data_IF_964693857889
#
_entry.id   IF_964693857889
#
_cell.length_a   1.000
_cell.length_b   1.000
_cell.length_c   1.000
_cell.angle_alpha   90.00
_cell.angle_beta   90.00
_cell.angle_gamma   90.00
#
_symmetry.space_group_name_H-M   'P 1'
#
loop_
_entity.id
_entity.type
_entity.pdbx_description
1 polymer ?
#
# COMPACT_ATOMS: atom_id res chain seq x y z
N UNK A 1 9.38 -11.56 -11.09
CA UNK A 1 8.65 -12.77 -10.07
C UNK A 1 8.19 -11.46 -9.25
N UNK A 2 6.35 -11.75 -9.06
CA UNK A 2 5.87 -10.58 -8.17
C UNK A 2 5.76 -11.14 -6.99
N UNK A 3 6.35 -9.81 -6.25
CA UNK A 3 6.10 -10.07 -4.87
C UNK A 3 4.67 -9.91 -4.37
N UNK A 4 4.31 -10.50 -3.44
CA UNK A 4 2.97 -10.28 -2.79
C UNK A 4 3.49 -9.77 -1.36
N UNK A 5 3.48 -8.75 -0.95
CA UNK A 5 3.51 -8.06 0.85
C UNK A 5 2.26 -8.39 1.49
N UNK A 6 2.82 -8.83 2.79
CA UNK A 6 1.61 -8.73 3.77
C UNK A 6 0.69 -7.79 4.40
N UNK A 7 0.23 -7.43 4.84
CA UNK A 7 -0.04 -5.83 5.71
C UNK A 7 0.83 -5.34 6.32
N UNK A 8 1.54 -6.23 7.02
CA UNK A 8 2.83 -6.06 8.02
C UNK A 8 3.80 -5.74 7.31
N UNK A 9 4.03 -6.38 6.21
CA UNK A 9 5.24 -6.20 5.64
C UNK A 9 5.07 -4.38 4.57
N UNK A 10 4.30 -3.92 4.51
CA UNK A 10 3.93 -2.77 3.92
C UNK A 10 3.59 -1.99 5.47
N UNK A 11 3.07 -2.18 6.18
CA UNK A 11 3.45 -1.52 7.75
C UNK A 11 4.94 -1.12 8.39
N UNK A 12 6.13 -2.23 7.81
CA UNK A 12 7.01 -1.94 8.18
C UNK A 12 7.83 -1.21 6.84
N UNK A 13 7.41 -1.33 5.93
CA UNK A 13 8.16 -0.61 4.58
C UNK A 13 8.03 0.63 4.69
N UNK A 14 6.54 1.31 5.12
CA UNK A 14 5.85 2.30 5.12
C UNK A 14 6.10 2.94 6.60
N UNK A 15 6.61 2.49 7.73
CA UNK A 15 6.51 2.63 8.54
C UNK A 15 5.04 3.23 9.17
N UNK A 16 4.29 3.10 8.38
CA UNK A 16 3.01 3.41 9.10
C UNK A 16 2.46 2.73 10.10
N UNK A 17 1.27 2.13 11.07
CA UNK A 17 0.32 1.50 11.38
C UNK A 17 -0.51 0.64 10.80
N UNK A 18 -0.47 -0.48 11.19
CA UNK A 18 -1.97 -1.27 11.02
C UNK A 18 -2.94 -0.11 10.47
N UNK A 19 -3.41 0.39 11.54
CA UNK A 19 -4.64 1.20 11.30
C UNK A 19 -5.03 1.54 10.03
N UNK A 20 -3.90 2.95 9.97
CA UNK A 20 -3.43 3.84 8.70
C UNK A 20 -3.75 2.95 7.56
N UNK A 21 -3.03 2.19 7.28
CA UNK A 21 -3.01 1.25 6.54
C UNK A 21 -4.48 0.31 6.19
N UNK A 22 -5.27 -0.04 6.92
CA UNK A 22 -6.63 -0.40 7.07
C UNK A 22 -7.83 0.60 6.58
N UNK A 23 -7.34 1.91 7.15
CA UNK A 23 -8.11 2.90 6.48
C UNK A 23 -8.12 3.56 5.01
N UNK A 24 -6.93 3.00 4.81
CA UNK A 24 -6.29 3.55 3.29
C UNK A 24 -7.07 2.21 2.43
N UNK A 25 -6.85 0.89 2.94
CA UNK A 25 -7.67 0.18 2.02
C UNK A 25 -8.79 0.19 2.19
N UNK A 26 -9.56 0.54 2.66
CA UNK A 26 -10.92 0.76 3.02
C UNK A 26 -11.59 2.21 1.95
N UNK A 27 -10.92 2.71 1.76
CA UNK A 27 -10.63 4.31 1.35
C UNK A 27 -10.43 4.05 -0.24
N UNK A 28 -9.76 2.55 -0.59
CA UNK A 28 -9.16 2.08 -2.03
C UNK A 28 -8.49 2.72 -2.06
N UNK A 29 -7.51 3.98 -1.18
CA UNK A 29 -6.45 4.88 -1.57
C UNK A 29 -5.00 3.95 -1.81
N UNK A 30 -5.08 2.65 -1.45
CA UNK A 30 -3.89 1.85 -1.53
C UNK A 30 -4.24 0.51 -2.86
N UNK A 31 -3.09 0.38 -3.48
CA UNK A 31 -3.73 -0.91 -4.20
C UNK A 31 -3.66 -2.11 -3.47
N UNK A 32 -4.49 -2.27 -3.67
CA UNK A 32 -4.82 -4.19 -2.41
C UNK A 32 -5.16 -5.09 -3.23
N UNK A 33 -5.14 -6.30 -3.38
CA UNK A 33 -5.46 -7.34 -3.57
C UNK A 33 -6.16 -8.67 -2.29
N UNK A 34 -7.47 -8.90 -2.95
CA UNK A 34 -8.06 -9.63 -1.38
C UNK A 34 -7.97 -11.35 -2.36
N UNK A 35 -7.46 -12.00 -1.61
CA UNK A 35 -7.32 -13.18 -2.20
C UNK A 35 -7.18 -14.20 -0.67
N UNK A 36 -8.01 -14.79 -0.34
CA UNK A 36 -7.97 -14.82 0.93
C UNK A 36 -7.81 -14.25 1.97
N UNK A 37 -7.21 -12.66 1.86
CA UNK A 37 -6.62 -11.85 2.94
C UNK A 37 -6.24 -10.89 2.19
N UNK A 38 -6.26 -9.46 3.09
CA UNK A 38 -5.43 -8.24 1.97
C UNK A 38 -3.94 -8.76 1.58
N UNK A 39 -3.55 -8.62 0.94
CA UNK A 39 -2.03 -8.47 0.03
C UNK A 39 -1.65 -7.19 -1.00
N UNK A 40 -0.50 -7.15 -0.61
CA UNK A 40 -0.30 -5.90 -1.68
C UNK A 40 0.83 -6.44 -2.91
N UNK A 41 0.71 -5.94 -4.16
CA UNK A 41 1.74 -6.38 -4.73
C UNK A 41 2.87 -5.32 -4.56
N UNK A 42 3.91 -5.70 -4.64
CA UNK A 42 5.21 -4.47 -4.34
C UNK A 42 5.00 -3.79 -5.47
N UNK A 43 5.30 -4.35 -6.98
CA UNK A 43 5.26 -3.72 -7.92
C UNK A 43 4.06 -2.31 -8.12
N UNK A 44 2.94 -2.92 -7.70
CA UNK A 44 1.84 -2.08 -7.89
C UNK A 44 1.66 -0.78 -6.36
N UNK A 45 2.58 -0.74 -5.77
CA UNK A 45 2.73 -0.06 -4.67
C UNK A 45 4.15 0.85 -4.93
N UNK A 46 5.15 0.09 -5.38
CA UNK A 46 6.21 0.90 -6.26
C UNK A 46 5.23 2.26 -7.25
N UNK A 47 4.62 1.47 -8.20
CA UNK A 47 3.68 2.39 -9.13
C UNK A 47 3.00 3.37 -8.65
N UNK A 48 2.39 2.73 -7.32
CA UNK A 48 1.06 4.09 -6.66
C UNK A 48 2.27 4.80 -5.69
N UNK A 49 3.34 4.63 -5.20
CA UNK A 49 4.58 5.98 -4.49
C UNK A 49 4.72 7.00 -5.33
N UNK A 50 5.15 6.25 -7.09
CA UNK A 50 5.57 6.77 -7.81
C UNK A 50 4.76 7.88 -8.70
N UNK A 51 3.04 7.59 -8.62
CA UNK A 51 2.08 7.96 -9.43
C UNK A 51 1.61 9.53 -7.94
N UNK A 52 1.54 8.63 -6.66
CA UNK A 52 1.49 9.74 -5.72
C UNK A 52 2.05 11.01 -5.28
N UNK A 53 3.51 11.04 -6.09
CA UNK A 53 4.43 11.74 -6.08
C UNK A 53 4.05 13.46 -6.79
N UNK A 54 3.38 12.73 -7.40
CA UNK A 54 2.60 14.16 -8.64
C UNK A 54 1.77 14.89 -7.64
N UNK A 55 1.03 14.17 -6.29
CA UNK A 55 0.39 15.38 -5.48
C UNK A 55 0.32 15.59 -3.89
N UNK A 56 1.52 15.08 -3.87
CA UNK A 56 1.98 15.33 -2.48
C UNK A 56 3.37 16.30 -2.18
N UNK A 57 3.39 17.69 -3.17
CA UNK A 57 4.06 18.58 -2.77
C UNK A 57 3.07 19.32 -2.44
N UNK A 58 2.59 19.28 -1.53
CA UNK A 58 1.73 19.98 -0.53
C UNK A 58 1.70 20.13 1.08
N UNK A 59 2.49 19.70 1.54
CA UNK A 59 3.25 20.49 3.14
C UNK A 59 4.25 21.04 3.11
#
# INVERSE_FOLDING_TARGET
MERLLTPEEVCQRYSIKKNTLYQWTSKNLIPYLKRGGLRFKENELEKWESEGTSNIKLI
#
